data_IF_314658805558
#
_entry.id   IF_314658805558
#
_cell.length_a   1.000
_cell.length_b   1.000
_cell.length_c   1.000
_cell.angle_alpha   90.00
_cell.angle_beta   90.00
_cell.angle_gamma   90.00
#
_symmetry.space_group_name_H-M   'P 1'
#
loop_
_entity.id
_entity.type
_entity.pdbx_description
1 polymer ?
#
# COMPACT_ATOMS: atom_id res chain seq x y z
N UNK A 1 -35.30 -15.51 0.25
CA UNK A 1 -33.44 -14.79 0.04
C UNK A 1 -33.35 -14.90 -1.20
N UNK A 2 -33.64 -13.59 -2.10
CA UNK A 2 -33.24 -13.79 -3.32
C UNK A 2 -31.86 -14.16 -3.24
N UNK A 3 -31.58 -15.42 -3.96
CA UNK A 3 -29.98 -16.13 -4.17
C UNK A 3 -29.59 -15.17 -5.43
N UNK A 4 -29.74 -13.38 -5.73
CA UNK A 4 -28.08 -13.15 -7.01
C UNK A 4 -27.32 -13.61 -6.98
N UNK A 5 -27.18 -15.00 -7.70
CA UNK A 5 -25.96 -15.21 -7.93
C UNK A 5 -24.71 -13.81 -8.41
N UNK A 6 -24.02 -13.73 -6.84
CA UNK A 6 -23.19 -12.41 -6.51
C UNK A 6 -21.89 -12.58 -7.80
N UNK A 7 -22.17 -11.34 -8.97
CA UNK A 7 -20.79 -11.15 -9.49
C UNK A 7 -19.37 -10.89 -8.65
N UNK A 8 -18.92 -11.77 -8.26
CA UNK A 8 -17.59 -11.62 -7.32
C UNK A 8 -15.99 -11.58 -8.45
N UNK A 9 -15.22 -10.77 -7.91
CA UNK A 9 -13.92 -10.64 -8.61
C UNK A 9 -12.75 -10.97 -7.47
N UNK A 10 -12.55 -12.13 -7.42
CA UNK A 10 -11.48 -12.02 -5.90
C UNK A 10 -9.85 -12.09 -6.65
N UNK A 11 -9.09 -11.20 -6.20
CA UNK A 11 -7.17 -11.02 -6.51
C UNK A 11 -7.06 -11.80 -5.40
N UNK A 12 -6.60 -12.69 -5.64
CA UNK A 12 -5.93 -13.91 -4.83
C UNK A 12 -4.39 -13.85 -4.74
N UNK A 13 -3.69 -13.30 -3.44
CA UNK A 13 -2.71 -13.40 -3.47
C UNK A 13 -1.83 -15.02 -3.78
N UNK A 14 -0.57 -15.11 -4.37
CA UNK A 14 0.50 -15.30 -4.07
C UNK A 14 0.80 -15.98 -3.16
N UNK A 15 1.50 -16.88 -2.51
CA UNK A 15 2.36 -16.94 -1.10
C UNK A 15 3.53 -16.00 -0.78
N UNK A 16 4.13 -15.57 -2.02
CA UNK A 16 5.28 -14.68 -2.24
C UNK A 16 5.43 -13.42 -1.63
N UNK A 17 3.96 -12.98 -1.67
CA UNK A 17 3.30 -11.59 -2.06
C UNK A 17 2.43 -11.35 -0.85
N UNK A 18 1.72 -12.71 0.02
CA UNK A 18 1.17 -12.35 0.62
C UNK A 18 1.83 -11.57 1.88
N UNK A 19 2.94 -11.58 2.45
CA UNK A 19 3.95 -11.00 3.50
C UNK A 19 4.58 -10.18 3.27
N UNK A 20 4.14 -9.05 2.00
CA UNK A 20 5.27 -8.33 1.42
C UNK A 20 5.21 -6.85 2.55
N UNK A 21 5.32 -5.81 2.43
CA UNK A 21 5.28 -4.22 2.87
C UNK A 21 4.02 -3.97 2.77
N UNK A 22 3.68 -3.20 3.61
CA UNK A 22 2.12 -2.46 3.47
C UNK A 22 2.38 -1.65 2.00
N UNK A 23 3.17 -1.09 1.40
CA UNK A 23 2.80 -0.47 0.38
C UNK A 23 2.72 -1.38 -0.90
N UNK A 24 2.84 -2.47 -0.94
CA UNK A 24 3.30 -3.34 -1.73
C UNK A 24 1.13 -3.98 -2.04
N UNK A 25 1.12 -4.23 -0.70
CA UNK A 25 -0.10 -4.95 -0.32
C UNK A 25 -1.45 -3.59 -0.54
N UNK A 26 -1.11 -2.19 -0.52
CA UNK A 26 -2.12 -1.43 -0.91
C UNK A 26 -1.68 -0.58 -2.89
N UNK A 27 -0.55 -0.90 -3.19
CA UNK A 27 -0.06 -0.93 -4.80
C UNK A 27 -1.71 -2.05 -5.13
N UNK A 28 -1.26 -3.37 -4.87
CA UNK A 28 -2.23 -4.40 -5.02
C UNK A 28 -3.73 -4.32 -4.80
N UNK A 29 -4.02 -4.03 -3.93
CA UNK A 29 -5.57 -3.51 -3.67
C UNK A 29 -5.77 -2.48 -4.57
N UNK A 30 -5.24 -1.59 -4.69
CA UNK A 30 -6.04 -0.34 -5.56
C UNK A 30 -5.87 -1.21 -7.27
N UNK A 31 -4.96 -1.73 -7.83
CA UNK A 31 -4.86 -2.54 -9.13
C UNK A 31 -6.64 -3.70 -8.73
N UNK A 32 -6.82 -3.99 -7.90
CA UNK A 32 -7.96 -5.52 -7.59
C UNK A 32 -9.18 -4.21 -7.38
N UNK A 33 -9.30 -3.25 -7.07
CA UNK A 33 -10.11 -2.28 -7.11
C UNK A 33 -10.59 -1.95 -8.87
N UNK A 34 -9.52 -1.24 -9.38
CA UNK A 34 -9.73 -0.96 -10.69
C UNK A 34 -10.23 -1.91 -11.88
N UNK A 35 -9.85 -3.38 -11.45
CA UNK A 35 -10.29 -4.14 -12.41
C UNK A 35 -11.72 -4.37 -11.83
N UNK A 36 -12.22 -4.30 -10.68
CA UNK A 36 -13.25 -4.47 -10.30
C UNK A 36 -14.56 -3.67 -10.70
N UNK A 37 -14.04 -2.14 -10.41
CA UNK A 37 -14.79 -1.33 -10.88
C UNK A 37 -15.38 -1.37 -13.01
N UNK A 38 -14.06 -1.74 -13.60
CA UNK A 38 -13.94 -1.85 -14.91
C UNK A 38 -14.76 -3.30 -15.61
N UNK A 39 -14.60 -3.90 -14.45
CA UNK A 39 -15.71 -5.33 -14.59
C UNK A 39 -17.40 -5.19 -14.37
N UNK A 40 -17.25 -4.34 -13.64
CA UNK A 40 -18.44 -3.62 -12.41
C UNK A 40 -19.03 -5.31 -11.39
N UNK A 41 -18.11 -5.34 -11.16
CA UNK A 41 -18.09 -6.83 -10.05
C UNK A 41 -17.86 -6.32 -8.70
N UNK A 42 -18.96 -7.42 -7.73
CA UNK A 42 -18.33 -6.85 -6.19
C UNK A 42 -16.70 -7.38 -6.49
N UNK A 43 -16.03 -6.73 -5.16
CA UNK A 43 -14.84 -7.29 -5.32
C UNK A 43 -14.80 -7.64 -4.08
N UNK A 44 -14.23 -8.94 -3.95
CA UNK A 44 -13.76 -9.78 -2.92
C UNK A 44 -12.79 -9.03 -2.04
N UNK A 45 -13.26 -8.62 -1.18
CA UNK A 45 -11.74 -7.80 -0.48
C UNK A 45 -11.47 -8.28 0.61
N UNK A 46 -9.97 -8.60 1.19
CA UNK A 46 -9.56 -8.92 2.38
C UNK A 46 -9.68 -8.28 3.14
N UNK A 47 -10.58 -8.95 4.16
CA UNK A 47 -10.91 -8.43 6.18
C UNK A 47 -9.41 -8.14 6.53
N UNK A 48 -8.36 -8.86 6.39
CA UNK A 48 -7.07 -8.51 6.70
C UNK A 48 -5.84 -8.51 6.38
N UNK A 49 -4.70 -8.19 6.45
CA UNK A 49 -3.67 -7.72 5.58
C UNK A 49 -2.67 -8.65 6.25
N UNK A 50 -1.67 -9.32 5.92
CA UNK A 50 -0.58 -10.10 6.50
C UNK A 50 0.55 -9.03 5.71
N UNK A 51 0.89 -8.12 7.07
CA UNK A 51 2.08 -7.41 6.63
C UNK A 51 3.66 -7.73 7.58
N UNK A 52 4.51 -7.78 6.89
CA UNK A 52 5.67 -8.86 7.21
C UNK A 52 6.24 -8.16 8.53
N UNK A 53 6.54 -8.89 9.37
CA UNK A 53 7.19 -8.74 10.77
C UNK A 53 8.47 -7.53 10.91
N UNK A 54 8.75 -7.49 9.67
CA UNK A 54 10.24 -6.90 9.66
C UNK A 54 9.51 -5.37 9.76
N UNK A 55 8.10 -4.79 9.25
CA UNK A 55 7.61 -3.84 9.49
C UNK A 55 7.92 -3.16 10.98
N UNK A 56 7.63 -4.37 12.07
CA UNK A 56 7.61 -4.10 13.60
C UNK A 56 8.88 -3.89 14.26
N UNK A 57 10.20 -4.53 13.79
CA UNK A 57 11.53 -4.61 14.34
C UNK A 57 11.35 -3.67 15.09
N UNK A 58 11.12 -2.31 14.09
CA UNK A 58 12.01 -0.99 14.66
C UNK A 58 11.22 -0.54 15.88
N UNK A 59 9.71 -0.70 16.21
CA UNK A 59 9.15 -0.19 17.22
C UNK A 59 9.07 -0.86 18.80
N UNK A 60 8.67 -2.49 18.22
CA UNK A 60 8.77 -4.04 19.03
C UNK A 60 9.90 -4.05 19.72
N UNK A 61 10.19 -3.70 21.34
CA UNK A 61 11.23 -4.97 22.08
C UNK A 61 10.26 -6.48 21.42
N UNK A 62 11.25 -7.26 21.33
CA UNK A 62 11.26 -8.64 21.12
C UNK A 62 9.85 -9.42 21.90
N UNK A 63 9.35 -9.99 21.36
CA UNK A 63 7.90 -10.74 22.29
C UNK A 63 6.58 -10.79 21.35
N UNK A 64 5.92 -10.20 20.29
CA UNK A 64 5.06 -10.52 19.81
C UNK A 64 5.15 -11.53 18.50
N UNK A 65 4.21 -12.76 18.98
CA UNK A 65 4.73 -13.59 18.27
C UNK A 65 3.64 -13.69 16.78
N UNK A 66 4.12 -13.89 15.49
CA UNK A 66 3.28 -13.74 14.55
C UNK A 66 1.94 -14.45 14.30
N UNK A 67 1.35 -13.82 13.32
CA UNK A 67 -0.38 -14.20 13.08
C UNK A 67 0.00 -15.94 12.51
N UNK A 68 -0.70 -16.91 13.31
CA UNK A 68 -1.25 -18.04 12.56
C UNK A 68 -1.63 -18.18 11.19
N UNK A 69 -1.02 -18.68 10.24
CA UNK A 69 -1.79 -18.46 8.77
C UNK A 69 -0.85 -17.06 8.20
N UNK A 70 -0.64 -15.89 8.60
CA UNK A 70 0.55 -14.82 7.57
C UNK A 70 1.83 -15.41 7.62
N UNK A 71 2.29 -16.65 6.55
CA UNK A 71 3.63 -17.42 6.47
C UNK A 71 3.30 -17.00 5.03
N UNK A 72 4.39 -16.18 4.19
CA UNK A 72 4.38 -16.35 2.78
C UNK A 72 5.70 -17.31 2.53
N UNK A 73 6.41 -17.25 1.28
CA UNK A 73 7.34 -18.03 1.08
C UNK A 73 8.50 -18.55 1.65
N UNK A 74 9.43 -19.41 1.73
CA UNK A 74 10.56 -19.62 2.14
C UNK A 74 10.57 -19.14 4.03
N UNK A 75 9.65 -18.96 4.88
CA UNK A 75 9.28 -18.89 6.01
C UNK A 75 8.66 -17.34 6.20
N UNK A 76 8.79 -16.43 5.76
CA UNK A 76 8.79 -15.03 5.96
C UNK A 76 7.27 -14.92 6.91
N UNK A 77 7.32 -14.37 7.78
CA UNK A 77 6.30 -14.83 8.88
C UNK A 77 5.71 -12.93 8.70
N UNK A 78 4.39 -12.67 9.57
CA UNK A 78 3.60 -11.46 9.23
C UNK A 78 2.89 -11.33 10.24
N UNK A 79 2.90 -9.94 10.64
CA UNK A 79 1.26 -10.06 11.89
C UNK A 79 -0.24 -9.93 10.50
N UNK A 80 -1.50 -10.58 11.24
CA UNK A 80 -2.43 -9.95 10.42
C UNK A 80 -3.37 -8.91 10.94
N UNK A 81 -3.15 -7.99 9.93
CA UNK A 81 -3.86 -6.72 10.19
C UNK A 81 -5.09 -6.40 9.86
N UNK A 82 -5.96 -6.18 10.62
CA UNK A 82 -7.72 -5.96 10.41
C UNK A 82 -7.67 -4.73 9.16
N UNK A 83 -7.68 -4.61 7.70
CA UNK A 83 -7.92 -3.66 6.77
C UNK A 83 -8.94 -2.29 7.24
N UNK A 84 -9.71 -3.25 7.84
CA UNK A 84 -10.78 -2.03 8.43
C UNK A 84 -9.41 -0.70 9.69
N UNK A 85 -8.65 -1.64 9.91
CA UNK A 85 -7.80 -0.42 10.68
C UNK A 85 -6.99 0.22 9.92
N UNK A 86 -6.64 -0.26 8.69
CA UNK A 86 -5.96 0.90 8.02
C UNK A 86 -6.52 1.53 6.92
N UNK A 87 -7.67 1.01 6.60
CA UNK A 87 -8.14 1.76 5.37
C UNK A 87 -9.86 1.85 5.59
N UNK A 88 -10.15 3.16 5.47
CA UNK A 88 -11.95 3.48 5.33
C UNK A 88 -12.75 2.79 3.78
N UNK A 89 -12.86 1.57 4.05
CA UNK A 89 -13.95 0.79 4.03
C UNK A 89 -14.95 1.44 3.44
N UNK A 90 -15.62 2.28 3.96
CA UNK A 90 -16.61 2.73 3.78
C UNK A 90 -16.55 4.18 2.15
N UNK A 91 -15.11 4.75 2.41
CA UNK A 91 -14.94 5.52 1.23
C UNK A 91 -14.51 4.56 -0.16
N UNK A 92 -13.73 3.10 0.53
CA UNK A 92 -13.96 2.21 -0.74
C UNK A 92 -15.03 1.63 -2.00
N UNK A 93 -16.31 1.65 -0.37
CA UNK A 93 -17.71 1.00 -0.90
C UNK A 93 -18.52 2.00 -1.89
N UNK A 94 -18.23 2.96 -1.70
CA UNK A 94 -18.25 4.49 -2.55
C UNK A 94 -18.08 3.98 -4.25
N UNK A 95 -16.69 3.54 -4.31
CA UNK A 95 -16.21 3.41 -5.71
C UNK A 95 -16.48 2.19 -6.12
N UNK A 96 -16.42 1.70 -5.46
CA UNK A 96 -16.86 -0.01 -5.61
C UNK A 96 -17.44 -1.00 -4.53
N UNK A 97 -18.62 -1.98 -4.76
CA UNK A 97 -19.18 -3.07 -3.64
C UNK A 97 -18.29 -3.59 -3.27
N UNK A 98 -17.72 -3.98 -2.31
CA UNK A 98 -16.94 -5.00 -1.07
C UNK A 98 -17.74 -5.94 -0.58
N UNK A 99 -17.15 -7.14 -0.67
CA UNK A 99 -17.55 -8.29 -0.28
C UNK A 99 -16.28 -9.06 0.89
N UNK A 100 -15.86 -8.53 1.97
CA UNK A 100 -14.66 -8.55 3.59
C UNK A 100 -14.55 -10.83 3.23
N UNK A 101 -13.72 -10.93 2.99
CA UNK A 101 -13.23 -12.19 3.02
C UNK A 101 -11.76 -12.62 3.76
N UNK A 102 -11.92 -13.99 4.34
CA UNK A 102 -10.39 -14.55 4.83
C UNK A 102 -9.56 -14.67 3.35
N UNK A 103 -8.85 -13.61 3.36
CA UNK A 103 -7.85 -13.85 2.15
C UNK A 103 -6.06 -14.47 2.87
N UNK A 104 -6.61 -14.21 4.03
CA UNK A 104 -4.95 -14.39 5.31
C UNK A 104 -5.08 -15.81 5.54
N UNK A 105 -5.35 -16.57 5.16
CA UNK A 105 -5.74 -18.00 5.67
C UNK A 105 -5.12 -18.91 4.83
N UNK A 106 -3.89 -19.79 5.18
CA UNK A 106 -3.45 -20.85 4.09
C UNK A 106 -3.43 -22.22 4.45
N UNK A 107 -3.92 -23.50 3.80
CA UNK A 107 -4.55 -22.79 2.83
C UNK A 107 -5.86 -22.68 2.66
N UNK A 108 -6.29 -22.11 1.60
CA UNK A 108 -7.83 -21.16 1.36
C UNK A 108 -8.85 -22.32 2.34
N UNK A 109 -10.00 -21.55 2.83
CA UNK A 109 -10.84 -22.47 3.36
C UNK A 109 -11.70 -23.27 2.47
N UNK A 110 -12.35 -24.51 2.89
CA UNK A 110 -12.67 -25.47 1.48
C UNK A 110 -13.93 -24.85 1.08
N UNK A 111 -14.49 -23.12 1.13
CA UNK A 111 -15.53 -23.11 0.45
C UNK A 111 -15.33 -22.42 -1.20
N UNK A 112 -14.04 -22.56 -1.59
CA UNK A 112 -13.63 -21.40 -2.71
C UNK A 112 -13.48 -22.29 -4.14
N UNK A 113 -13.99 -23.37 -4.21
CA UNK A 113 -14.24 -24.10 -5.39
C UNK A 113 -14.90 -23.99 -6.27
N UNK A 114 -15.94 -23.23 -6.38
CA UNK A 114 -16.10 -22.55 -7.52
C UNK A 114 -15.90 -20.99 -8.31
N UNK A 115 -14.72 -20.61 -7.73
CA UNK A 115 -14.41 -19.49 -8.58
C UNK A 115 -13.67 -20.34 -10.31
N UNK A 116 -13.81 -19.42 -11.20
CA UNK A 116 -13.26 -19.44 -12.32
C UNK A 116 -11.61 -18.66 -12.31
N UNK A 117 -10.63 -19.47 -12.40
CA UNK A 117 -9.41 -18.82 -12.47
C UNK A 117 -9.33 -18.48 -13.74
N UNK A 118 -8.38 -16.98 -14.13
CA UNK A 118 -8.05 -16.45 -15.01
C UNK A 118 -6.88 -16.49 -15.16
N UNK A 119 -6.15 -16.66 -16.58
CA UNK A 119 -4.83 -16.71 -16.93
C UNK A 119 -4.17 -15.05 -16.71
N UNK A 120 -2.77 -15.67 -16.42
CA UNK A 120 -1.82 -14.18 -15.74
C UNK A 120 -1.87 -13.41 -17.23
N UNK A 121 -1.84 -13.90 -18.06
CA UNK A 121 -2.01 -12.65 -19.46
C UNK A 121 -3.29 -12.32 -20.06
N UNK A 122 -4.18 -12.66 -19.17
CA UNK A 122 -5.87 -12.51 -19.67
C UNK A 122 -5.81 -10.20 -18.85
N UNK A 123 -6.70 -10.10 -20.38
CA UNK A 123 -6.44 -8.52 -19.93
C UNK A 123 -8.66 -8.50 -19.47
N UNK A 124 -8.31 -7.01 -18.78
CA UNK A 124 -10.04 -7.16 -18.31
C UNK A 124 -10.78 -7.23 -19.56
N UNK A 125 -10.98 -6.56 -20.71
CA UNK A 125 -11.69 -6.56 -21.40
C UNK A 125 -12.06 -7.78 -22.06
N UNK A 126 -10.90 -8.27 -22.03
CA UNK A 126 -11.30 -10.36 -22.09
C UNK A 126 -12.46 -10.73 -20.81
N UNK A 127 -11.78 -10.85 -19.84
CA UNK A 127 -12.22 -10.92 -18.39
C UNK A 127 -14.14 -10.71 -19.14
N UNK A 128 -14.09 -9.63 -19.73
CA UNK A 128 -15.56 -8.98 -19.73
C UNK A 128 -16.45 -9.82 -20.24
N UNK A 129 -15.55 -9.99 -21.93
CA UNK A 129 -15.95 -10.48 -23.19
C UNK A 129 -16.41 -12.11 -22.63
N UNK A 130 -15.22 -12.75 -22.43
CA UNK A 130 -15.02 -14.20 -22.25
C UNK A 130 -15.70 -14.82 -20.88
N UNK A 131 -16.05 -13.64 -19.74
CA UNK A 131 -15.93 -14.84 -18.35
C UNK A 131 -17.25 -13.72 -18.13
N UNK A 132 -18.58 -13.39 -18.18
CA UNK A 132 -19.83 -12.36 -18.20
C UNK A 132 -19.99 -12.82 -16.69
N UNK A 133 -20.71 -12.03 -15.96
CA UNK A 133 -21.78 -12.68 -14.40
C UNK A 133 -22.28 -13.57 -15.06
N UNK A 134 -22.99 -13.90 -15.93
CA UNK A 134 -24.03 -15.00 -16.16
C UNK A 134 -23.26 -16.23 -16.22
N UNK A 135 -22.12 -16.18 -16.70
CA UNK A 135 -20.94 -17.55 -17.18
C UNK A 135 -20.14 -17.66 -16.18
N UNK A 136 -19.49 -16.81 -15.45
CA UNK A 136 -18.28 -16.98 -14.28
C UNK A 136 -19.20 -15.91 -13.30
N UNK A 137 -19.86 -16.18 -12.41
CA UNK A 137 -20.54 -15.84 -11.57
C UNK A 137 -19.32 -14.99 -10.38
N UNK A 138 -18.45 -16.38 -10.10
CA UNK A 138 -16.96 -15.91 -9.31
C UNK A 138 -15.67 -15.93 -10.17
N UNK A 139 -14.85 -15.12 -10.46
CA UNK A 139 -13.56 -14.93 -11.38
C UNK A 139 -12.83 -14.09 -9.81
N UNK A 140 -11.88 -15.49 -9.98
CA UNK A 140 -10.52 -15.08 -9.62
C UNK A 140 -9.40 -14.79 -10.22
N UNK A 141 -8.80 -14.22 -10.23
CA UNK A 141 -7.25 -13.31 -10.69
C UNK A 141 -6.37 -13.85 -9.33
N UNK A 142 -5.20 -15.10 -9.66
CA UNK A 142 -4.48 -15.38 -9.47
C UNK A 142 -3.06 -14.21 -9.40
N UNK A 143 -2.29 -13.29 -8.68
CA UNK A 143 -1.27 -12.90 -9.11
C UNK A 143 0.15 -13.33 -9.00
N UNK A 144 0.76 -13.80 -9.93
CA UNK A 144 2.00 -14.22 -9.41
C UNK A 144 3.22 -12.66 -9.45
N UNK A 145 3.80 -13.30 -8.57
CA UNK A 145 4.72 -11.79 -8.14
C UNK A 145 4.06 -11.09 -7.84
N UNK A 146 4.33 -9.56 -7.71
CA UNK A 146 3.93 -7.99 -7.42
C UNK A 146 2.40 -8.36 -7.91
N UNK A 147 1.52 -8.03 -6.66
CA UNK A 147 0.09 -7.88 -6.99
C UNK A 147 -0.53 -7.30 -8.14
N UNK A 148 0.07 -6.09 -8.04
CA UNK A 148 -0.15 -4.78 -9.60
C UNK A 148 0.36 -5.00 -10.15
N UNK A 149 1.44 -6.36 -10.39
CA UNK A 149 1.57 -6.59 -11.87
C UNK A 149 0.79 -6.42 -13.08
N UNK A 150 -0.35 -7.35 -13.47
CA UNK A 150 -1.24 -6.78 -13.90
C UNK A 150 -1.43 -5.58 -14.29
N UNK A 151 -1.53 -4.48 -13.51
CA UNK A 151 -1.94 -3.01 -13.73
C UNK A 151 -0.58 -2.10 -14.48
N UNK A 152 0.67 -2.98 -13.86
CA UNK A 152 2.19 -2.36 -14.42
C UNK A 152 2.11 -3.05 -16.10
N UNK A 153 1.06 -4.23 -16.20
CA UNK A 153 1.59 -4.33 -17.78
C UNK A 153 -0.08 -3.95 -18.68
N UNK A 154 -0.60 -3.05 -17.97
CA UNK A 154 -1.57 -2.88 -19.14
C UNK A 154 -3.00 -4.09 -19.15
N UNK A 155 -2.69 -5.15 -18.17
CA UNK A 155 -3.75 -5.92 -18.06
C UNK A 155 -4.99 -5.57 -17.66
N UNK A 156 -4.96 -4.63 -16.70
CA UNK A 156 -6.21 -3.83 -16.25
C UNK A 156 -6.51 -2.56 -16.55
N UNK A 157 -8.07 -2.79 -16.92
CA UNK A 157 -8.51 -1.25 -17.08
C UNK A 157 -8.62 -0.47 -16.08
N UNK A 158 -8.07 0.78 -16.16
CA UNK A 158 -7.98 1.74 -14.85
C UNK A 158 -8.74 3.02 -15.49
N UNK A 159 -9.17 3.33 -16.34
CA UNK A 159 -9.84 4.59 -17.13
C UNK A 159 -10.89 4.64 -16.10
N UNK A 160 -11.75 3.39 -15.61
CA UNK A 160 -12.65 3.68 -15.17
C UNK A 160 -12.91 4.18 -14.07
N UNK A 161 -11.55 3.98 -12.94
CA UNK A 161 -11.30 3.99 -11.54
C UNK A 161 -10.91 5.42 -11.48
N UNK A 162 -10.16 5.94 -12.57
CA UNK A 162 -9.41 7.24 -12.35
C UNK A 162 -10.46 8.03 -13.22
N UNK A 163 -12.10 8.18 -13.81
CA UNK A 163 -12.56 8.81 -14.17
C UNK A 163 -13.85 8.99 -12.90
N UNK A 164 -13.48 8.06 -12.06
CA UNK A 164 -14.61 8.11 -10.40
C UNK A 164 -13.77 9.15 -9.66
N UNK A 165 -12.55 8.83 -9.70
CA UNK A 165 -11.64 9.43 -8.69
C UNK A 165 -11.86 11.38 -9.04
N UNK A 166 -11.63 11.34 -10.37
CA UNK A 166 -11.19 12.56 -11.04
C UNK A 166 -12.47 13.06 -11.11
N UNK A 167 -13.92 12.69 -11.13
CA UNK A 167 -14.99 13.55 -10.55
C UNK A 167 -15.36 13.61 -9.27
N UNK A 168 -14.75 13.12 -8.34
CA UNK A 168 -14.64 13.13 -7.17
C UNK A 168 -14.07 14.34 -6.58
N UNK A 169 -12.69 14.72 -7.02
CA UNK A 169 -11.65 15.58 -6.79
C UNK A 169 -12.37 17.33 -7.50
N UNK A 170 -13.20 16.75 -8.26
CA UNK A 170 -13.33 17.74 -9.25
C UNK A 170 -12.13 18.73 -10.10
N UNK A 171 -11.46 17.24 -10.66
CA UNK A 171 -10.21 17.48 -11.82
C UNK A 171 -10.94 17.43 -12.98
N UNK A 172 -11.09 18.04 -13.50
CA UNK A 172 -10.82 18.37 -15.20
C UNK A 172 -10.08 17.26 -16.35
N UNK A 173 -10.30 16.48 -16.19
CA UNK A 173 -9.38 14.96 -16.32
C UNK A 173 -9.28 14.63 -17.44
N UNK A 174 -8.43 15.60 -18.53
CA UNK A 174 -7.38 15.51 -19.47
C UNK A 174 -5.86 15.15 -19.82
N UNK A 175 -5.27 15.59 -19.18
CA UNK A 175 -3.95 15.92 -18.63
C UNK A 175 -3.32 15.02 -18.06
N UNK A 176 -3.80 14.18 -17.52
CA UNK A 176 -3.38 12.89 -16.88
C UNK A 176 -3.38 12.05 -17.16
N UNK A 177 -4.36 11.49 -17.78
CA UNK A 177 -4.75 10.04 -18.67
C UNK A 177 -3.78 9.73 -19.67
N UNK A 178 -2.62 10.38 -20.04
CA UNK A 178 -1.58 10.27 -21.20
C UNK A 178 -1.02 9.43 -20.77
N UNK A 179 -0.20 8.93 -20.05
CA UNK A 179 1.05 8.72 -19.20
C UNK A 179 1.59 7.46 -18.75
N UNK A 180 0.75 6.67 -18.60
CA UNK A 180 -0.06 5.16 -18.31
C UNK A 180 -1.62 4.93 -17.52
N UNK A 181 -1.73 3.57 -18.41
CA UNK A 181 -2.71 2.99 -18.34
C UNK A 181 -3.54 2.76 -17.11
N UNK A 182 -2.93 2.89 -16.12
CA UNK A 182 -3.21 2.57 -14.46
C UNK A 182 -2.48 3.41 -13.55
N UNK A 183 -1.74 4.60 -13.86
CA UNK A 183 -1.32 5.99 -13.33
C UNK A 183 -1.45 5.91 -11.89
N UNK A 184 -2.68 7.31 -11.64
CA UNK A 184 -3.23 7.19 -10.20
C UNK A 184 -3.97 6.41 -9.67
N UNK A 185 -4.47 5.36 -10.02
CA UNK A 185 -5.24 3.83 -10.01
C UNK A 185 -4.38 3.64 -8.82
N UNK A 186 -3.38 2.81 -9.51
CA UNK A 186 -2.26 2.46 -8.67
C UNK A 186 -1.76 2.64 -7.24
N UNK A 187 -1.98 4.35 -7.17
CA UNK A 187 -1.52 5.03 -6.06
C UNK A 187 -2.42 5.81 -5.08
N UNK A 188 -3.78 5.38 -5.51
CA UNK A 188 -4.80 5.50 -4.77
C UNK A 188 -5.06 5.06 -3.17
N UNK A 189 -4.95 3.68 -2.98
CA UNK A 189 -4.95 3.50 -1.66
C UNK A 189 -3.42 4.29 -0.80
N UNK A 190 -2.42 4.49 -1.39
CA UNK A 190 -1.21 5.33 -0.92
C UNK A 190 -1.09 7.12 -0.80
N UNK A 191 -2.39 7.98 -1.50
CA UNK A 191 -2.40 8.97 -1.40
C UNK A 191 -2.76 9.53 -0.02
N UNK A 192 -2.98 8.77 1.15
CA UNK A 192 -3.35 9.18 2.23
C UNK A 192 -5.05 9.38 2.71
N UNK A 193 -5.48 9.51 1.52
CA UNK A 193 -7.00 10.04 1.36
C UNK A 193 -8.04 8.80 1.56
N UNK A 194 -7.50 7.34 2.05
CA UNK A 194 -8.41 6.43 2.16
C UNK A 194 -8.02 5.67 3.42
N UNK A 195 -6.75 6.25 4.33
CA UNK A 195 -6.62 5.84 5.53
C UNK A 195 -7.93 5.44 6.45
N UNK A 196 -7.61 4.53 7.32
CA UNK A 196 -8.62 4.66 8.76
C UNK A 196 -8.45 6.21 9.15
N UNK A 197 -10.02 6.27 9.44
CA UNK A 197 -10.11 7.45 10.27
C UNK A 197 -8.82 7.85 11.78
N UNK A 198 -8.91 6.40 12.48
CA UNK A 198 -7.74 6.78 13.44
C UNK A 198 -6.56 7.22 13.20
N UNK A 199 -6.00 6.80 11.95
CA UNK A 199 -4.80 6.76 11.17
C UNK A 199 -4.66 8.37 10.80
N UNK A 200 -6.22 8.40 10.09
CA UNK A 200 -6.38 10.17 9.61
C UNK A 200 -6.02 11.20 10.85
N UNK A 201 -6.92 10.29 12.18
CA UNK A 201 -6.90 11.86 13.43
C UNK A 201 -5.09 11.75 13.96
N UNK A 202 -4.34 10.68 13.77
CA UNK A 202 -3.31 10.57 14.09
C UNK A 202 -2.33 11.15 13.03
N UNK A 203 -2.48 11.52 12.24
CA UNK A 203 -1.70 12.00 11.31
C UNK A 203 -1.77 13.77 11.64
N UNK A 204 -3.10 14.36 12.08
CA UNK A 204 -4.02 14.92 12.32
C UNK A 204 -3.07 15.54 13.52
N UNK A 205 -2.84 15.00 14.50
CA UNK A 205 -2.22 14.57 15.57
C UNK A 205 -1.10 15.91 15.42
N UNK A 206 -0.01 14.73 14.88
CA UNK A 206 1.24 14.87 14.82
C UNK A 206 1.74 16.15 13.81
N UNK A 207 1.09 16.44 12.45
CA UNK A 207 1.01 17.76 12.21
C UNK A 207 0.66 18.74 13.20
N UNK A 208 -0.11 18.74 14.02
CA UNK A 208 -0.46 19.70 14.77
C UNK A 208 0.65 20.05 15.91
N UNK A 209 1.29 18.99 16.51
CA UNK A 209 2.13 19.09 17.22
C UNK A 209 4.11 19.47 16.74
N UNK A 210 3.77 19.55 15.19
CA UNK A 210 4.94 20.17 14.86
C UNK A 210 4.76 21.15 14.33
N UNK A 211 3.66 22.45 14.90
CA UNK A 211 3.40 23.45 14.40
C UNK A 211 2.63 23.43 13.24
N UNK A 212 2.20 22.88 12.81
CA UNK A 212 1.09 22.84 11.10
C UNK A 212 1.87 22.66 9.96
N UNK A 213 3.19 23.28 10.17
CA UNK A 213 4.06 23.73 9.27
C UNK A 213 5.69 22.65 9.45
N UNK A 214 5.91 22.10 8.82
CA UNK A 214 7.09 21.51 8.59
C UNK A 214 7.36 20.74 7.30
N UNK A 215 8.58 20.66 7.10
CA UNK A 215 9.66 19.82 5.72
C UNK A 215 9.75 18.11 6.46
N UNK A 216 9.27 17.31 5.43
CA UNK A 216 9.13 16.06 5.48
C UNK A 216 10.43 15.08 4.87
N UNK A 217 11.02 14.59 5.42
CA UNK A 217 11.94 13.52 4.22
C UNK A 217 11.80 12.05 4.55
N UNK A 218 12.15 10.98 3.59
CA UNK A 218 11.58 9.64 4.07
C UNK A 218 12.93 9.10 3.02
N UNK A 219 13.44 8.71 4.47
CA UNK A 219 15.10 7.86 3.45
C UNK A 219 15.18 6.50 3.87
N UNK A 220 15.07 5.67 2.97
CA UNK A 220 14.75 4.58 2.99
C UNK A 220 16.16 3.74 2.14
N UNK A 221 16.80 3.18 3.41
CA UNK A 221 17.77 2.68 2.81
C UNK A 221 18.28 1.03 3.31
N UNK A 222 18.72 0.63 4.83
CA UNK A 222 18.48 -0.74 5.14
C UNK A 222 18.82 -1.37 3.65
N UNK A 223 17.32 -2.17 3.38
CA UNK A 223 17.43 -3.06 2.46
C UNK A 223 17.92 -2.98 1.02
N UNK A 224 17.36 -1.48 0.65
CA UNK A 224 17.63 -0.97 -0.38
C UNK A 224 19.28 -0.45 -0.85
N UNK A 225 20.13 -0.66 0.02
CA UNK A 225 21.59 -0.66 -0.09
C UNK A 225 21.89 -2.32 -0.33
N UNK A 226 21.51 -3.32 -0.36
CA UNK A 226 21.56 -4.43 -0.26
C UNK A 226 22.02 -5.21 -1.88
N UNK A 227 23.69 -5.68 -1.68
CA UNK A 227 23.74 -5.75 -3.48
C UNK A 227 22.73 -7.51 -3.52
N UNK A 228 22.47 -7.67 -4.69
CA UNK A 228 21.54 -8.26 -5.86
C UNK A 228 20.23 -8.08 -4.66
N UNK A 229 19.65 -7.23 -4.22
CA UNK A 229 18.44 -7.44 -3.59
C UNK A 229 17.66 -5.85 -4.06
N UNK A 230 18.22 -4.85 -3.41
CA UNK A 230 18.09 -3.39 -3.27
C UNK A 230 18.61 -2.98 -4.57
N UNK A 231 19.70 -2.95 -4.47
CA UNK A 231 20.71 -2.45 -5.62
C UNK A 231 21.32 -3.84 -6.77
N UNK A 232 21.12 -3.16 -8.27
CA UNK A 232 21.88 -3.99 -8.71
C UNK A 232 23.36 -4.70 -8.35
N UNK A 233 24.18 -3.99 -8.51
CA UNK A 233 25.96 -4.44 -7.99
C UNK A 233 26.22 -3.45 -6.92
N UNK A 234 27.22 -4.01 -6.63
CA UNK A 234 28.03 -2.97 -5.66
C UNK A 234 28.31 -1.30 -6.05
N UNK A 235 28.90 -1.20 -6.92
CA UNK A 235 28.87 0.20 -7.65
C UNK A 235 27.36 1.07 -7.36
N UNK A 236 26.75 0.76 -7.74
CA UNK A 236 25.13 1.13 -7.46
C UNK A 236 24.41 1.33 -6.00
N UNK A 237 25.15 0.06 -5.73
CA UNK A 237 25.07 0.46 -3.68
C UNK A 237 25.99 1.62 -3.68
N UNK A 238 27.51 1.69 -3.52
CA UNK A 238 28.21 2.74 -2.95
C UNK A 238 27.29 4.26 -3.62
N UNK A 239 27.12 4.24 -4.93
CA UNK A 239 26.38 5.23 -5.47
C UNK A 239 25.04 5.81 -4.76
N UNK A 240 24.22 4.99 -4.46
CA UNK A 240 23.30 4.87 -3.35
C UNK A 240 22.61 5.72 -2.03
N UNK A 241 24.67 4.75 -1.59
CA UNK A 241 24.84 5.13 -0.30
C UNK A 241 25.53 5.98 -0.05
N UNK A 242 26.20 7.11 -0.97
CA UNK A 242 27.20 8.29 -0.86
C UNK A 242 25.36 9.27 -1.37
N UNK A 243 24.84 9.10 -2.43
CA UNK A 243 23.50 10.03 -2.55
C UNK A 243 22.04 10.18 -0.93
N UNK A 244 22.76 9.16 -0.37
CA UNK A 244 21.34 9.29 1.12
C UNK A 244 22.47 9.36 1.98
N UNK A 245 23.42 9.40 2.04
CA UNK A 245 24.11 10.07 2.73
C UNK A 245 23.84 11.14 3.99
N UNK A 246 24.68 11.20 5.29
CA UNK A 246 23.65 12.18 5.98
C UNK A 246 24.69 13.50 5.25
N UNK A 247 25.65 13.84 4.76
CA UNK A 247 26.59 15.33 4.07
C UNK A 247 25.25 15.34 3.07
N UNK A 248 25.09 14.06 1.92
CA UNK A 248 24.52 14.75 0.90
C UNK A 248 22.75 15.10 1.20
N UNK A 249 22.22 14.58 2.08
CA UNK A 249 20.61 14.88 2.67
C UNK A 249 21.13 16.22 3.31
N UNK A 250 21.92 16.69 4.05
CA UNK A 250 22.10 17.99 4.45
C UNK A 250 22.37 19.05 3.32
N UNK A 251 23.00 18.98 2.64
CA UNK A 251 23.52 19.40 1.33
C UNK A 251 21.93 19.90 0.54
N UNK A 252 21.86 18.53 0.17
CA UNK A 252 20.03 18.89 -0.61
C UNK A 252 19.26 19.64 0.12
N UNK A 253 18.76 19.47 1.40
CA UNK A 253 17.92 20.11 1.92
C UNK A 253 18.43 21.41 2.14
N UNK A 254 19.54 21.64 2.20
CA UNK A 254 20.15 23.33 2.38
C UNK A 254 19.50 24.29 1.37
N UNK A 255 19.23 23.24 0.11
CA UNK A 255 18.66 24.22 -1.17
C UNK A 255 17.49 24.41 -1.06
N UNK A 256 16.61 24.13 0.10
CA UNK A 256 15.08 24.41 0.16
C UNK A 256 14.76 24.88 1.15
N UNK A 257 15.56 24.60 2.12
CA UNK A 257 14.85 24.28 3.72
C UNK A 257 15.93 25.47 4.40
N UNK A 258 15.45 26.39 5.98
CA UNK A 258 16.56 27.64 5.88
C UNK A 258 16.94 26.63 7.38
N UNK A 259 17.81 26.92 7.86
CA UNK A 259 18.51 26.19 9.14
C UNK A 259 17.52 26.59 10.57
N UNK A 260 17.06 25.50 11.45
CA UNK A 260 16.04 25.84 12.58
C UNK A 260 15.04 25.31 11.60
N UNK A 261 14.48 24.73 10.50
CA UNK A 261 13.35 24.23 9.95
C UNK A 261 12.65 23.17 10.78
N UNK A 262 11.48 23.09 11.25
CA UNK A 262 11.09 21.75 11.32
C UNK A 262 11.46 20.51 10.34
N UNK A 263 11.66 19.46 10.46
CA UNK A 263 11.71 18.61 9.76
C UNK A 263 11.33 16.87 10.18
N UNK A 264 10.36 16.67 9.50
CA UNK A 264 9.90 15.04 10.10
C UNK A 264 10.38 14.55 9.21
N UNK A 265 11.27 13.15 10.12
CA UNK A 265 11.76 12.13 9.04
C UNK A 265 11.35 10.66 9.34
N UNK A 266 10.84 10.25 8.28
CA UNK A 266 10.23 8.96 7.87
C UNK A 266 11.62 7.68 7.49
N UNK A 267 12.27 7.02 8.26
CA UNK A 267 13.22 6.54 7.40
C UNK A 267 13.11 4.70 8.22
N UNK A 268 14.33 3.94 7.76
CA UNK A 268 14.90 2.95 8.19
C UNK A 268 16.07 3.14 8.93
N UNK A 269 16.83 3.62 8.86
CA UNK A 269 18.04 4.29 9.47
C UNK A 269 18.13 4.11 10.88
N UNK A 270 18.51 4.15 11.99
CA UNK A 270 18.07 4.80 13.58
C UNK A 270 18.49 6.27 14.02
N UNK A 271 17.80 7.02 15.39
CA UNK A 271 17.65 8.74 15.18
C UNK A 271 19.14 8.76 14.65
N UNK A 272 20.56 8.22 15.32
CA UNK A 272 21.76 8.61 15.32
C UNK A 272 22.48 8.52 14.06
N UNK A 273 21.75 8.24 12.87
CA UNK A 273 22.40 8.45 11.51
C UNK A 273 22.11 9.87 11.55
N UNK A 274 21.09 10.68 11.72
CA UNK A 274 20.77 11.69 11.30
C UNK A 274 21.47 12.98 12.27
N UNK A 275 22.63 12.43 12.93
CA UNK A 275 23.07 13.17 14.30
C UNK A 275 23.64 15.04 13.60
N UNK A 276 24.11 15.16 11.99
CA UNK A 276 24.53 15.76 11.06
C UNK A 276 23.58 16.71 10.99
N UNK A 277 22.47 16.06 10.87
CA UNK A 277 21.14 17.10 10.21
C UNK A 277 20.77 17.56 11.79
N UNK A 278 20.56 17.31 12.82
CA UNK A 278 20.12 17.24 14.09
C UNK A 278 21.27 18.85 14.59
N UNK A 279 22.30 19.12 13.96
CA UNK A 279 23.04 20.28 14.34
C UNK A 279 22.22 21.34 13.48
N UNK A 280 21.49 21.32 12.18
CA UNK A 280 20.97 21.93 11.51
C UNK A 280 19.55 22.25 11.16
N UNK A 281 18.79 21.34 11.21
CA UNK A 281 17.18 21.44 11.45
C UNK A 281 16.82 20.94 12.81
N UNK A 282 15.61 21.16 13.44
CA UNK A 282 14.62 20.62 13.94
C UNK A 282 14.18 19.34 13.79
N UNK A 283 14.62 18.27 13.93
CA UNK A 283 14.47 16.57 13.47
C UNK A 283 13.47 16.11 14.50
N UNK A 284 12.29 15.35 14.19
CA UNK A 284 11.19 14.75 14.63
C UNK A 284 10.98 13.31 14.52
N UNK A 285 11.14 12.67 14.72
CA UNK A 285 11.07 10.97 14.44
C UNK A 285 9.53 10.54 15.09
N UNK A 286 9.02 9.69 14.29
CA UNK A 286 7.58 8.40 14.73
C UNK A 286 7.60 8.47 16.21
N UNK A 287 9.16 8.03 16.73
CA UNK A 287 9.16 7.62 18.16
C UNK A 287 8.85 8.49 19.00
N UNK A 288 9.11 9.84 18.91
CA UNK A 288 9.53 11.02 19.68
C UNK A 288 7.71 12.07 19.73
N UNK A 289 7.01 10.90 18.75
CA UNK A 289 5.64 11.46 18.63
C UNK A 289 4.85 10.23 19.82
N UNK A 290 5.35 9.19 20.22
CA UNK A 290 4.89 7.93 21.10
C UNK A 290 3.70 8.83 22.10
N UNK A 291 3.70 9.65 22.51
CA UNK A 291 3.18 10.02 23.55
C UNK A 291 1.13 11.02 22.87
N UNK A 292 1.84 11.13 21.64
CA UNK A 292 0.35 10.81 21.12
C UNK A 292 -0.73 10.10 20.81
N UNK A 293 -0.33 8.98 20.97
CA UNK A 293 -1.18 7.50 20.87
C UNK A 293 -1.69 7.61 21.86
N UNK A 294 -3.45 7.31 21.13
CA UNK A 294 -4.45 7.27 21.65
C UNK A 294 -5.28 8.69 21.95
N UNK A 295 -4.74 10.10 21.54
CA UNK A 295 -5.30 11.23 21.98
C UNK A 295 -6.24 11.46 20.98
N UNK A 296 -7.48 11.51 21.14
CA UNK A 296 -8.76 12.07 20.63
C UNK A 296 -8.18 13.89 19.79
N UNK A 297 -7.72 13.90 18.56
CA UNK A 297 -8.00 15.44 18.19
C UNK A 297 -9.42 15.77 17.90
N UNK A 298 -9.82 16.90 18.82
CA UNK A 298 -10.70 18.02 19.04
C UNK A 298 -10.93 18.32 17.14
N UNK A 299 -11.91 18.08 16.94
CA UNK A 299 -12.51 18.26 15.47
C UNK A 299 -12.84 19.69 15.72
#
# INVERSE_FOLDING_TARGET
MDSSAQCLLEFHPWLSDRVMGLNHQLAALSCAIAEAVALNRTLVFPEALCISVKHELRWHAKGRQPSPGCVGEKGVTGFSVPTSTLIDLDGIRRLVPIELRRLDIHPPPPASHDATNVDRTWTTDRIARDLPCSRAPFVRRRVSGYWFRPCSYNLVQCDALSAVLDAAVGARGELYRRRSSCGLAVHMLRSGLFYAAPIRAAAAAVRHALGGWYAAVHVRRSDRLRVGYGCGDAATCAEAAALTGADALLARLGLWYPPGTPLYVGSTEPPSYFEQLRRRYNLTFAEDLSALRGTPVAS
#
